data_IF_963280751320
#
_entry.id   IF_963280751320
#
_cell.length_a   1.000
_cell.length_b   1.000
_cell.length_c   1.000
_cell.angle_alpha   90.00
_cell.angle_beta   90.00
_cell.angle_gamma   90.00
#
_symmetry.space_group_name_H-M   'P 1'
#
loop_
_entity.id
_entity.type
_entity.pdbx_description
1 polymer ?
#
# COMPACT_ATOMS: atom_id res chain seq x y z
N UNK A 1 20.39 -8.84 -2.81
CA UNK A 1 20.28 -10.41 -3.60
C UNK A 1 21.43 -10.65 -4.68
N UNK A 2 22.27 -9.19 -5.26
CA UNK A 2 23.30 -9.20 -5.67
C UNK A 2 24.61 -9.82 -4.92
N UNK A 3 24.51 -9.62 -4.04
CA UNK A 3 25.80 -10.03 -2.76
C UNK A 3 25.58 -11.32 -2.32
N UNK A 4 24.35 -12.44 -3.22
CA UNK A 4 24.40 -13.69 -2.86
C UNK A 4 23.42 -13.69 -1.29
N UNK A 5 22.48 -12.87 -0.58
CA UNK A 5 22.12 -12.65 0.70
C UNK A 5 20.57 -13.28 -0.05
N UNK A 6 19.87 -14.22 0.82
CA UNK A 6 17.95 -14.73 0.88
C UNK A 6 17.74 -14.01 1.63
N UNK A 7 16.87 -13.62 1.14
CA UNK A 7 15.70 -13.25 2.22
C UNK A 7 14.82 -14.66 3.17
N UNK A 8 14.65 -14.00 4.14
CA UNK A 8 14.60 -14.91 5.54
C UNK A 8 13.10 -14.80 5.63
N UNK A 9 12.22 -14.83 4.68
CA UNK A 9 10.99 -14.97 4.96
C UNK A 9 10.27 -14.59 3.52
N UNK A 10 10.82 -15.45 2.06
CA UNK A 10 10.06 -14.61 0.77
C UNK A 10 8.32 -14.50 0.18
N UNK A 11 7.55 -15.50 1.30
CA UNK A 11 6.39 -16.14 1.30
C UNK A 11 5.49 -14.75 2.22
N UNK A 12 6.84 -13.69 2.68
CA UNK A 12 5.78 -12.58 3.56
C UNK A 12 6.32 -11.28 2.79
N UNK A 13 6.48 -11.44 1.38
CA UNK A 13 6.99 -10.59 0.76
C UNK A 13 5.95 -11.13 -0.78
N UNK A 14 5.67 -9.43 -1.03
CA UNK A 14 5.15 -9.56 -2.64
C UNK A 14 5.65 -8.32 -3.82
N UNK A 15 5.57 -8.43 -4.57
CA UNK A 15 6.11 -7.61 -5.68
C UNK A 15 4.66 -7.14 -6.48
N UNK A 16 4.46 -6.07 -6.74
CA UNK A 16 3.22 -5.46 -8.03
C UNK A 16 4.02 -4.53 -8.98
N UNK A 17 3.32 -4.47 -10.15
CA UNK A 17 3.68 -4.15 -11.36
C UNK A 17 2.70 -2.41 -11.85
N UNK A 18 1.73 -2.88 -10.96
CA UNK A 18 0.54 -1.66 -11.44
C UNK A 18 0.71 -0.49 -11.74
N UNK A 19 1.86 0.36 -10.82
CA UNK A 19 2.11 1.41 -11.47
C UNK A 19 3.04 2.17 -12.66
N UNK A 20 3.24 0.62 -13.62
CA UNK A 20 4.15 0.94 -14.57
C UNK A 20 3.48 0.08 -15.77
N UNK A 21 2.05 -0.48 -15.55
CA UNK A 21 1.65 -1.13 -16.75
C UNK A 21 1.03 -0.54 -17.66
N UNK A 22 0.98 0.80 -18.12
CA UNK A 22 0.78 1.24 -19.15
C UNK A 22 1.70 2.27 -19.77
N UNK A 23 3.18 2.28 -19.06
CA UNK A 23 4.40 2.33 -19.64
C UNK A 23 4.39 2.52 -21.28
N UNK A 24 4.42 1.06 -21.82
CA UNK A 24 4.32 0.43 -23.20
C UNK A 24 3.09 1.44 -24.11
N UNK A 25 2.11 1.90 -23.22
CA UNK A 25 1.39 2.14 -24.15
C UNK A 25 1.39 3.55 -24.29
N UNK A 26 2.26 4.72 -23.70
CA UNK A 26 1.91 5.89 -23.35
C UNK A 26 2.77 6.91 -24.05
N UNK A 27 2.49 7.59 -24.89
CA UNK A 27 3.48 8.14 -25.82
C UNK A 27 4.64 8.99 -25.39
N UNK A 28 4.54 9.52 -24.06
CA UNK A 28 5.07 10.49 -22.86
C UNK A 28 5.94 9.49 -22.08
N UNK A 29 6.00 8.15 -22.22
CA UNK A 29 7.14 7.71 -21.67
C UNK A 29 8.38 6.85 -22.63
N UNK A 30 7.68 7.30 -23.98
CA UNK A 30 8.90 6.56 -24.72
C UNK A 30 10.12 6.96 -24.35
N UNK A 31 10.47 8.45 -24.07
CA UNK A 31 12.00 9.19 -23.83
C UNK A 31 12.67 7.62 -22.90
N UNK A 32 11.86 7.08 -22.04
CA UNK A 32 12.32 6.58 -21.25
C UNK A 32 12.02 5.17 -20.67
N UNK A 33 11.72 4.74 -22.11
CA UNK A 33 11.62 3.47 -22.02
C UNK A 33 12.92 2.36 -21.56
N UNK A 34 14.07 2.91 -21.82
CA UNK A 34 15.20 2.01 -21.59
C UNK A 34 15.01 1.91 -20.31
N UNK A 35 14.76 3.38 -19.28
CA UNK A 35 14.51 3.13 -18.07
C UNK A 35 13.20 2.40 -17.13
N UNK A 36 12.55 1.80 -17.76
CA UNK A 36 11.08 1.71 -17.93
C UNK A 36 11.72 -0.25 -17.36
N UNK A 37 11.91 -0.29 -18.98
CA UNK A 37 12.62 -1.61 -19.20
C UNK A 37 13.72 -2.39 -18.02
N UNK A 38 14.51 -1.64 -17.84
CA UNK A 38 15.89 -1.65 -17.18
C UNK A 38 15.01 -2.33 -15.48
N UNK A 39 14.21 -1.40 -15.06
CA UNK A 39 13.25 -1.50 -13.60
C UNK A 39 12.58 -3.17 -14.13
N UNK A 40 11.84 -3.17 -14.98
CA UNK A 40 11.66 -4.71 -14.97
C UNK A 40 11.74 -5.43 -14.94
N UNK A 41 13.19 -5.34 -15.73
CA UNK A 41 14.15 -6.97 -15.48
C UNK A 41 15.04 -7.06 -14.14
N UNK A 42 15.25 -5.63 -13.76
CA UNK A 42 15.65 -5.76 -12.00
C UNK A 42 14.53 -6.56 -11.06
N UNK A 43 13.38 -6.00 -11.65
CA UNK A 43 12.01 -6.50 -10.91
C UNK A 43 12.53 -8.02 -10.94
N UNK A 44 12.53 -8.61 -12.16
CA UNK A 44 12.09 -10.35 -12.81
C UNK A 44 13.23 -10.69 -11.80
N UNK A 45 14.05 -10.33 -12.27
CA UNK A 45 15.60 -11.27 -11.55
C UNK A 45 15.27 -10.85 -10.29
N UNK A 46 15.19 -10.12 -9.42
CA UNK A 46 14.69 -9.92 -8.09
C UNK A 46 13.23 -11.28 -7.36
N UNK A 47 12.52 -10.99 -7.90
CA UNK A 47 11.21 -12.40 -8.26
C UNK A 47 12.29 -13.43 -8.15
N UNK A 48 12.26 -13.97 -9.29
CA UNK A 48 13.02 -15.20 -9.81
C UNK A 48 14.35 -15.65 -8.78
N UNK A 49 14.94 -14.79 -8.03
CA UNK A 49 15.80 -15.11 -7.10
C UNK A 49 15.45 -15.30 -5.91
N UNK A 50 14.75 -14.77 -5.50
CA UNK A 50 14.03 -14.21 -3.92
C UNK A 50 12.69 -15.36 -3.74
N UNK A 51 11.95 -15.78 -4.63
CA UNK A 51 10.85 -16.71 -4.92
C UNK A 51 9.83 -15.60 -4.09
N UNK A 52 9.90 -14.77 -4.02
CA UNK A 52 8.62 -13.87 -3.01
C UNK A 52 7.47 -14.05 -4.19
N UNK A 53 6.77 -13.36 -3.55
CA UNK A 53 5.11 -13.52 -4.33
C UNK A 53 4.85 -12.52 -5.25
N UNK A 54 4.46 -13.35 -6.75
CA UNK A 54 4.71 -12.40 -7.91
C UNK A 54 3.45 -12.26 -8.50
N UNK A 55 2.92 -10.86 -8.10
CA UNK A 55 1.63 -9.85 -8.29
C UNK A 55 1.91 -9.35 -10.24
N UNK A 56 3.00 -9.46 -10.60
CA UNK A 56 3.10 -9.11 -12.13
C UNK A 56 1.97 -9.20 -12.76
N UNK A 57 2.27 -8.41 -14.08
CA UNK A 57 1.30 -8.51 -15.23
C UNK A 57 1.56 -9.95 -16.00
N UNK A 58 0.51 -11.16 -15.86
CA UNK A 58 0.66 -12.46 -17.09
C UNK A 58 0.00 -11.87 -18.23
N UNK A 59 0.84 -12.04 -19.64
CA UNK A 59 -0.08 -12.13 -20.99
C UNK A 59 -1.10 -10.75 -20.56
N UNK A 60 -0.69 -9.90 -20.91
CA UNK A 60 -0.80 -8.43 -20.69
C UNK A 60 -2.34 -8.13 -19.64
N UNK A 61 -2.46 -9.33 -18.59
CA UNK A 61 -3.42 -8.79 -18.06
C UNK A 61 -2.69 -8.61 -16.83
N UNK A 62 -3.61 -7.70 -15.92
CA UNK A 62 -2.66 -6.87 -14.30
C UNK A 62 -3.70 -8.08 -13.22
N UNK A 63 -3.52 -8.06 -12.39
CA UNK A 63 -4.08 -8.57 -11.11
C UNK A 63 -4.62 -7.32 -10.92
N UNK A 64 -4.85 -6.18 -10.54
CA UNK A 64 -5.17 -5.55 -10.16
C UNK A 64 -4.34 -4.12 -9.72
N UNK A 65 -4.84 -3.16 -8.84
CA UNK A 65 -3.85 -2.21 -8.31
C UNK A 65 -3.62 -2.91 -6.49
N UNK A 66 -2.12 -2.91 -6.63
CA UNK A 66 -1.45 -3.23 -5.81
C UNK A 66 -2.11 -3.43 -4.00
N UNK A 67 -2.68 -2.38 -3.93
CA UNK A 67 -3.98 -2.13 -2.65
C UNK A 67 -4.66 -2.71 -2.51
N UNK A 68 -5.43 -2.86 -3.39
CA UNK A 68 -7.03 -3.59 -3.52
C UNK A 68 -6.54 -5.22 -3.78
N UNK A 69 -5.44 -5.62 -4.35
CA UNK A 69 -5.14 -7.06 -4.54
C UNK A 69 -4.76 -7.66 -3.44
N UNK A 70 -3.69 -6.56 -2.48
CA UNK A 70 -3.29 -7.19 -1.15
C UNK A 70 -3.92 -7.38 -0.05
N UNK A 71 -5.47 -6.53 -0.14
CA UNK A 71 -6.65 -6.68 0.91
C UNK A 71 -7.53 -7.74 0.37
N UNK A 72 -7.35 -8.40 -0.57
CA UNK A 72 -7.90 -9.27 -1.23
C UNK A 72 -7.57 -10.44 -0.96
N UNK A 73 -6.41 -10.45 -0.97
CA UNK A 73 -5.41 -11.77 -1.14
C UNK A 73 -4.58 -12.21 0.11
N UNK A 74 -4.54 -11.26 0.87
CA UNK A 74 -3.68 -12.02 2.16
C UNK A 74 -3.65 -11.06 3.22
N UNK A 75 -3.97 -9.86 3.14
CA UNK A 75 -4.10 -9.15 4.27
C UNK A 75 -4.89 -9.27 5.34
N UNK A 76 -4.84 -9.35 6.60
CA UNK A 76 -5.61 -10.19 7.58
C UNK A 76 -5.93 -9.07 8.75
N UNK A 77 -7.01 -9.29 9.53
CA UNK A 77 -7.33 -8.54 10.54
C UNK A 77 -6.03 -8.71 11.78
N UNK A 78 -5.23 -7.25 12.17
CA UNK A 78 -3.73 -7.32 12.88
C UNK A 78 -2.53 -7.41 12.56
N UNK A 79 -2.92 -7.29 11.25
CA UNK A 79 -1.43 -7.90 10.43
C UNK A 79 -1.02 -6.31 10.51
N UNK A 80 0.58 -6.56 10.67
CA UNK A 80 1.25 -5.38 10.43
C UNK A 80 2.18 -5.37 8.98
N UNK A 81 2.00 -4.38 8.19
CA UNK A 81 2.59 -4.33 6.43
C UNK A 81 2.86 -2.76 6.51
N UNK A 82 3.96 -3.48 5.96
CA UNK A 82 4.87 -1.90 5.18
C UNK A 82 5.26 -2.47 3.63
N UNK A 83 5.12 -1.14 2.81
CA UNK A 83 5.36 -1.27 1.50
C UNK A 83 6.09 -0.23 1.26
N UNK A 84 6.18 -0.19 -0.37
CA UNK A 84 7.23 1.20 -0.70
C UNK A 84 6.19 2.29 -1.44
N UNK A 85 5.02 2.12 -1.34
CA UNK A 85 4.05 2.90 -1.91
C UNK A 85 3.08 4.31 -0.94
N UNK A 86 2.66 4.82 -1.07
CA UNK A 86 2.34 6.16 -0.60
C UNK A 86 0.69 5.82 0.63
N UNK A 87 -0.14 4.62 -0.52
CA UNK A 87 -1.18 4.37 -0.22
C UNK A 87 -0.96 3.18 0.20
N UNK A 88 -0.35 2.79 0.87
CA UNK A 88 -0.27 1.33 1.69
C UNK A 88 -1.18 0.90 2.91
N UNK A 89 -1.46 2.35 3.44
CA UNK A 89 -2.43 3.04 4.61
C UNK A 89 -3.73 1.83 4.14
N UNK A 90 -4.00 1.95 2.66
CA UNK A 90 -5.34 1.70 2.14
C UNK A 90 -5.51 0.02 3.15
N UNK A 91 -4.44 -0.87 3.72
CA UNK A 91 -4.66 -1.80 4.64
C UNK A 91 -5.74 -2.09 5.54
N UNK A 92 -5.09 -0.60 6.57
CA UNK A 92 -6.27 -0.60 7.63
C UNK A 92 -7.84 -0.54 7.03
N UNK A 93 -8.06 -0.53 5.89
CA UNK A 93 -9.60 -0.87 5.78
C UNK A 93 -9.69 -2.40 6.06
N UNK A 94 -8.72 -3.12 6.37
CA UNK A 94 -9.03 -4.50 6.49
C UNK A 94 -8.86 -4.74 7.96
N UNK A 95 -8.49 -3.53 9.08
CA UNK A 95 -8.06 -3.42 10.55
C UNK A 95 -6.44 -4.19 10.29
N UNK A 96 -5.89 -3.53 9.57
CA UNK A 96 -4.46 -4.31 9.84
C UNK A 96 -3.61 -2.81 9.92
N UNK A 97 -2.59 -3.10 10.77
CA UNK A 97 -1.62 -1.74 10.58
C UNK A 97 -0.66 -1.25 9.78
N UNK A 98 -0.75 -0.40 8.71
CA UNK A 98 -0.27 -0.63 7.61
C UNK A 98 0.29 1.13 7.40
N UNK A 99 1.53 1.08 6.72
CA UNK A 99 2.35 2.42 6.14
C UNK A 99 2.76 2.20 4.78
N UNK A 100 3.34 3.57 3.74
CA UNK A 100 4.13 3.81 3.29
C UNK A 100 5.56 3.27 3.85
N UNK A 101 6.59 3.08 3.64
CA UNK A 101 8.06 3.56 3.97
C UNK A 101 8.79 3.68 2.52
N UNK A 102 9.99 4.38 3.12
CA UNK A 102 11.51 4.39 1.74
C UNK A 102 11.74 2.95 0.87
N UNK A 103 11.87 3.31 -0.01
CA UNK A 103 12.94 2.05 -1.10
C UNK A 103 13.88 1.34 0.18
N UNK A 104 15.05 2.55 0.50
CA UNK A 104 15.91 2.28 1.49
C UNK A 104 15.82 1.48 2.71
N UNK A 105 14.44 2.28 3.30
CA UNK A 105 14.15 1.47 4.74
C UNK A 105 13.54 0.08 4.53
N UNK A 106 13.05 0.06 3.16
CA UNK A 106 12.13 -1.20 3.04
C UNK A 106 13.79 -2.28 2.71
N UNK A 107 14.62 -1.93 1.89
CA UNK A 107 15.43 -2.89 1.64
C UNK A 107 16.23 -3.74 3.02
N UNK A 108 16.28 -2.52 3.68
CA UNK A 108 17.04 -2.82 5.51
C UNK A 108 15.79 -3.80 6.40
N UNK A 109 14.68 -3.72 5.85
CA UNK A 109 13.44 -4.28 5.94
C UNK A 109 13.63 -5.79 5.73
N UNK A 110 13.98 -6.01 4.34
CA UNK A 110 13.79 -7.01 3.63
C UNK A 110 14.55 -7.85 3.88
N UNK A 111 16.01 -7.65 4.13
CA UNK A 111 17.23 -7.65 4.33
C UNK A 111 17.14 -8.35 5.64
N UNK A 112 16.95 -7.58 6.72
CA UNK A 112 16.70 -8.11 8.46
C UNK A 112 15.80 -9.00 8.74
N UNK A 113 14.76 -8.93 8.39
CA UNK A 113 13.73 -9.39 8.44
C UNK A 113 12.83 -9.29 9.07
N UNK A 114 13.57 -8.22 10.16
CA UNK A 114 12.65 -6.78 10.95
C UNK A 114 12.89 -5.36 10.63
N UNK A 115 11.87 -4.73 11.38
CA UNK A 115 12.07 -3.08 11.58
C UNK A 115 11.99 -2.69 13.12
N UNK A 116 12.30 -1.77 13.49
CA UNK A 116 12.25 -0.49 14.55
C UNK A 116 10.75 0.02 14.40
N UNK A 117 9.93 0.27 15.15
CA UNK A 117 8.69 1.07 14.83
C UNK A 117 8.24 2.16 16.04
N UNK A 118 8.25 3.27 15.77
CA UNK A 118 7.47 3.62 16.98
C UNK A 118 6.00 3.80 17.65
N UNK A 119 5.48 3.05 18.46
CA UNK A 119 4.05 2.96 18.48
C UNK A 119 3.50 4.10 18.57
N UNK A 120 2.84 4.32 17.12
CA UNK A 120 2.17 5.32 16.91
C UNK A 120 0.77 5.82 18.01
N UNK A 121 0.83 7.14 18.71
CA UNK A 121 -0.66 7.29 18.95
C UNK A 121 -1.61 7.33 18.11
N UNK A 122 -2.92 6.76 18.97
CA UNK A 122 -3.85 6.80 18.24
C UNK A 122 -4.89 8.06 18.16
N UNK A 123 -5.59 8.50 16.65
CA UNK A 123 -6.60 9.47 17.09
C UNK A 123 -7.81 8.67 16.54
N UNK A 124 -8.92 8.80 17.46
CA UNK A 124 -10.26 8.16 16.83
C UNK A 124 -11.53 9.06 16.46
N UNK A 125 -11.69 8.92 14.89
CA UNK A 125 -12.79 9.56 14.65
C UNK A 125 -14.27 9.02 15.16
N UNK A 126 -15.15 9.87 15.75
CA UNK A 126 -16.63 8.60 15.99
C UNK A 126 -17.37 9.63 15.03
N UNK A 127 -17.71 8.85 14.56
CA UNK A 127 -19.06 8.98 13.41
C UNK A 127 -20.28 8.84 13.81
N UNK A 128 -21.10 10.36 14.04
CA UNK A 128 -22.40 9.98 14.19
C UNK A 128 -23.46 10.41 13.06
N UNK A 129 -25.01 10.02 13.13
CA UNK A 129 -26.11 10.03 12.53
C UNK A 129 -25.76 9.24 11.41
N UNK A 130 -26.05 9.87 9.59
CA UNK A 130 -26.06 9.31 8.81
C UNK A 130 -26.38 10.24 7.73
N UNK A 131 -25.43 9.73 6.57
CA UNK A 131 -25.50 10.89 5.57
C UNK A 131 -26.93 11.15 4.95
N UNK A 132 -26.37 12.89 4.36
CA UNK A 132 -27.15 13.19 3.81
C UNK A 132 -27.39 12.93 2.29
N UNK A 133 -28.41 13.16 1.54
CA UNK A 133 -28.78 12.43 -0.05
C UNK A 133 -27.73 13.07 -0.59
N UNK A 134 -27.02 12.05 -1.66
CA UNK A 134 -26.00 12.32 -2.31
C UNK A 134 -24.55 12.29 -1.55
N UNK A 135 -24.33 12.18 -0.85
CA UNK A 135 -22.82 12.00 -0.25
C UNK A 135 -22.83 10.42 0.19
N UNK A 136 -21.18 10.32 -0.14
CA UNK A 136 -20.86 8.68 0.48
C UNK A 136 -19.72 8.84 1.36
N UNK A 137 -18.71 8.14 1.34
CA UNK A 137 -18.01 7.65 2.18
C UNK A 137 -16.84 8.53 1.77
N UNK A 138 -16.85 8.68 0.74
CA UNK A 138 -15.56 9.92 0.20
C UNK A 138 -15.73 11.55 0.62
N UNK A 139 -17.00 11.59 0.89
CA UNK A 139 -17.17 13.02 1.23
C UNK A 139 -17.32 13.00 2.81
N UNK A 140 -17.56 11.70 3.53
CA UNK A 140 -16.90 11.90 4.52
C UNK A 140 -15.28 11.89 4.87
N UNK A 141 -14.15 11.32 4.63
CA UNK A 141 -12.96 11.71 4.64
C UNK A 141 -12.78 12.85 4.01
N UNK A 142 -12.87 13.31 2.91
CA UNK A 142 -12.73 14.51 2.14
C UNK A 142 -12.95 15.79 2.93
N UNK A 143 -14.09 15.47 3.93
CA UNK A 143 -14.54 16.51 5.52
C UNK A 143 -13.31 16.31 6.35
N UNK A 144 -12.92 15.03 6.99
CA UNK A 144 -12.07 15.34 8.04
C UNK A 144 -10.57 15.73 7.29
N UNK A 145 -10.44 15.12 5.92
CA UNK A 145 -9.15 15.98 5.37
C UNK A 145 -8.94 17.69 5.66
N UNK A 146 -10.24 17.84 5.04
CA UNK A 146 -10.35 19.53 5.13
C UNK A 146 -10.06 20.10 6.57
N UNK A 147 -10.46 19.44 7.20
CA UNK A 147 -10.53 20.29 9.31
C UNK A 147 -9.02 19.94 9.13
N UNK A 148 -8.35 18.54 9.54
CA UNK A 148 -7.21 17.75 10.14
C UNK A 148 -5.86 17.73 9.30
N UNK A 149 -5.90 17.97 8.13
CA UNK A 149 -4.86 17.69 7.35
C UNK A 149 -3.77 18.92 7.46
N UNK A 150 -4.50 20.28 7.10
CA UNK A 150 -4.16 21.28 7.20
C UNK A 150 -3.19 21.47 8.80
N UNK A 151 -3.33 21.23 9.86
CA UNK A 151 -2.92 20.81 11.52
C UNK A 151 -2.29 19.85 11.56
N UNK A 152 -2.10 19.40 10.47
CA UNK A 152 -1.08 17.99 10.93
C UNK A 152 -1.40 16.86 11.50
N UNK A 153 -2.58 16.67 12.48
CA UNK A 153 -3.11 16.32 13.67
C UNK A 153 -3.12 14.72 13.30
N UNK A 154 -3.33 13.95 12.29
CA UNK A 154 -3.41 12.76 12.29
C UNK A 154 -1.69 12.43 11.37
N UNK A 155 -0.53 13.18 11.59
CA UNK A 155 0.37 12.84 11.24
C UNK A 155 1.07 11.79 12.03
N UNK A 156 1.80 10.89 11.41
CA UNK A 156 2.38 9.61 12.39
C UNK A 156 1.68 9.38 13.24
N UNK A 157 0.42 8.90 13.18
CA UNK A 157 -0.73 8.45 14.23
C UNK A 157 -1.13 7.43 13.49
N UNK A 158 -2.10 6.40 14.04
CA UNK A 158 -2.67 5.62 13.65
C UNK A 158 -4.19 6.00 13.71
N UNK A 159 -4.99 6.47 12.67
CA UNK A 159 -6.10 6.42 12.68
C UNK A 159 -7.30 5.27 13.09
N UNK A 160 -8.32 5.43 13.80
CA UNK A 160 -9.17 4.63 14.36
C UNK A 160 -10.65 5.37 13.48
N UNK A 161 -11.54 4.38 13.38
CA UNK A 161 -12.83 5.27 13.06
C UNK A 161 -14.21 4.50 13.86
N UNK A 162 -15.12 4.83 14.42
CA UNK A 162 -16.40 4.14 15.58
C UNK A 162 -17.28 4.62 14.47
N UNK A 163 -18.24 4.34 15.58
CA UNK A 163 -19.59 5.09 16.14
C UNK A 163 -20.75 4.79 15.04
N UNK A 164 -21.94 5.14 15.62
CA UNK A 164 -23.62 4.62 14.89
C UNK A 164 -23.57 5.33 13.23
N UNK A 165 -22.71 5.78 13.38
CA UNK A 165 -22.73 6.37 11.59
C UNK A 165 -21.73 5.40 10.86
N UNK A 166 -20.97 4.41 11.31
CA UNK A 166 -20.14 3.54 10.03
C UNK A 166 -21.28 2.65 9.53
N UNK A 167 -22.15 2.05 10.38
CA UNK A 167 -23.00 1.20 9.85
C UNK A 167 -24.18 1.72 8.53
N UNK A 168 -23.54 3.02 7.96
CA UNK A 168 -24.39 3.81 6.95
C UNK A 168 -23.00 4.00 5.55
N UNK A 169 -22.26 3.85 5.83
CA UNK A 169 -21.23 3.57 4.93
C UNK A 169 -21.37 2.60 4.21
N UNK A 170 -20.88 2.65 2.84
CA UNK A 170 -20.48 1.34 1.88
C UNK A 170 -19.30 1.79 1.28
N UNK A 171 -18.22 0.98 1.02
CA UNK A 171 -17.37 0.40 0.04
C UNK A 171 -17.88 0.72 -0.97
#
# INVERSE_FOLDING_TARGET
YGEGYALPNPGKFAVFEDHLLYAHHNPKFVPFMDKVQTLRDLQIAFQQHTKVRDYSAKDGVSPGICHQVAREEFIEVGDFIQATDSHTCMGGASNALTWGVGATEYANLISAGFTFVKVPESIRFELQGTLAKGCTAKDVILFILADHARKELTLNRSMEFGGSGLAGLSI
#
